data_IF_825041102867
#
_entry.id   IF_825041102867
#
_cell.length_a   1.000
_cell.length_b   1.000
_cell.length_c   1.000
_cell.angle_alpha   90.00
_cell.angle_beta   90.00
_cell.angle_gamma   90.00
#
_symmetry.space_group_name_H-M   'P 1'
#
loop_
_entity.id
_entity.type
_entity.pdbx_description
1 polymer ?
#
# COMPACT_ATOMS: atom_id res chain seq x y z
N UNK A 1 2.46 20.56 -7.25
CA UNK A 1 2.22 19.94 -6.30
C UNK A 1 3.49 19.85 -5.40
N UNK A 2 3.01 20.53 -4.16
CA UNK A 2 4.08 20.73 -3.64
C UNK A 2 4.67 19.59 -2.38
N UNK A 3 5.91 19.16 -2.57
CA UNK A 3 6.74 18.35 -2.14
C UNK A 3 6.48 18.30 -0.33
N UNK A 4 6.10 17.13 0.43
CA UNK A 4 6.10 16.76 1.67
C UNK A 4 8.01 17.29 1.96
N UNK A 5 8.07 18.59 3.06
CA UNK A 5 9.41 18.83 3.34
C UNK A 5 10.36 17.76 3.85
N UNK A 6 10.45 16.84 3.07
CA UNK A 6 11.71 16.42 4.01
C UNK A 6 13.42 17.77 4.36
N UNK A 7 13.69 17.72 5.62
CA UNK A 7 14.44 18.34 6.01
C UNK A 7 15.89 18.01 5.74
N UNK A 8 16.12 16.67 5.43
CA UNK A 8 17.26 15.74 5.15
C UNK A 8 18.18 16.30 3.54
N UNK A 9 19.27 16.57 3.47
CA UNK A 9 20.08 17.08 2.34
C UNK A 9 19.68 15.44 1.34
N UNK A 10 19.85 15.81 -0.07
CA UNK A 10 19.52 14.73 -0.76
C UNK A 10 20.87 14.15 -0.49
N UNK A 11 21.57 12.75 -0.66
CA UNK A 11 22.51 12.24 -0.89
C UNK A 11 23.32 12.14 -2.13
N UNK A 12 24.55 11.99 -2.29
CA UNK A 12 24.99 12.36 -3.68
C UNK A 12 24.97 10.61 -4.11
N UNK A 13 24.72 10.62 -5.42
CA UNK A 13 25.07 9.33 -6.11
C UNK A 13 26.07 8.42 -5.99
N UNK A 14 26.20 7.53 -4.96
CA UNK A 14 26.89 6.63 -4.55
C UNK A 14 26.27 5.32 -4.84
N UNK A 15 27.42 4.19 -5.53
CA UNK A 15 26.92 2.54 -5.95
C UNK A 15 25.83 2.43 -4.34
N UNK A 16 26.32 2.75 -3.35
CA UNK A 16 25.29 2.58 -2.17
C UNK A 16 23.81 2.74 -2.38
N UNK A 17 23.68 4.03 -2.12
CA UNK A 17 22.26 4.84 -2.39
C UNK A 17 21.92 4.49 -3.81
N UNK A 18 22.34 4.35 -4.95
CA UNK A 18 21.58 3.47 -6.15
C UNK A 18 21.05 2.02 -5.59
N UNK A 19 22.14 0.86 -5.09
CA UNK A 19 21.33 -0.13 -4.68
C UNK A 19 20.78 0.06 -3.37
N UNK A 20 20.48 1.52 -2.65
CA UNK A 20 19.03 1.21 -1.58
C UNK A 20 18.02 1.80 -2.61
N UNK A 21 18.24 2.60 -3.42
CA UNK A 21 16.84 2.92 -4.38
C UNK A 21 16.06 1.51 -4.83
N UNK A 22 17.06 0.77 -5.66
CA UNK A 22 16.94 -0.22 -6.36
C UNK A 22 16.08 -1.03 -5.30
N UNK A 23 16.36 -1.50 -3.80
CA UNK A 23 16.01 -2.12 -2.64
C UNK A 23 14.63 -1.73 -2.30
N UNK A 24 14.45 -0.20 -2.27
CA UNK A 24 13.44 0.67 -2.07
C UNK A 24 11.86 0.38 -2.78
N UNK A 25 12.24 0.33 -4.27
CA UNK A 25 11.75 -0.26 -5.18
C UNK A 25 11.07 -1.40 -5.47
N UNK A 26 12.01 -2.48 -5.47
CA UNK A 26 11.54 -3.77 -5.21
C UNK A 26 10.98 -4.23 -4.05
N UNK A 27 10.99 -4.25 -2.95
CA UNK A 27 10.42 -3.92 -1.57
C UNK A 27 8.93 -3.05 -1.48
N UNK A 28 9.10 -2.43 -2.25
CA UNK A 28 7.44 -1.70 -1.95
C UNK A 28 6.42 -2.75 -3.29
N UNK A 29 7.18 -2.80 -4.43
CA UNK A 29 6.87 -3.92 -5.26
C UNK A 29 5.96 -4.94 -4.62
N UNK A 30 6.33 -5.46 -3.65
CA UNK A 30 6.43 -6.72 -2.70
C UNK A 30 5.13 -6.44 -2.01
N UNK A 31 4.98 -5.28 -0.97
CA UNK A 31 4.54 -5.23 -0.60
C UNK A 31 3.24 -4.51 -0.77
N UNK A 32 3.08 -3.91 -2.07
CA UNK A 32 1.77 -3.68 -2.95
C UNK A 32 1.25 -5.12 -3.48
N UNK A 33 2.06 -6.38 -3.77
CA UNK A 33 1.46 -7.80 -4.02
C UNK A 33 0.53 -8.19 -2.50
N UNK A 34 1.50 -7.89 -1.71
CA UNK A 34 0.89 -8.76 -0.25
C UNK A 34 -0.58 -7.51 -0.43
N UNK A 35 -0.19 -6.16 0.16
CA UNK A 35 -1.70 -5.84 0.07
C UNK A 35 -3.11 -6.04 -0.66
N UNK A 36 -2.37 -6.11 -2.36
CA UNK A 36 -3.31 -6.61 -3.19
C UNK A 36 -3.89 -8.48 -2.50
N UNK A 37 -3.41 -9.25 -2.42
CA UNK A 37 -3.39 -10.04 -2.08
C UNK A 37 -4.75 -9.93 -0.40
N UNK A 38 -3.84 -9.22 0.54
CA UNK A 38 -4.68 -9.47 1.14
C UNK A 38 -6.42 -8.80 0.73
N UNK A 39 -6.34 -7.48 0.31
CA UNK A 39 -7.38 -6.59 0.03
C UNK A 39 -8.35 -7.69 -0.80
N UNK A 40 -8.16 -8.84 -1.74
CA UNK A 40 -8.80 -9.73 -2.15
C UNK A 40 -9.16 -10.91 -1.20
N UNK A 41 -8.68 -11.31 -0.73
CA UNK A 41 -8.67 -12.17 0.39
C UNK A 41 -9.82 -11.48 1.39
N UNK A 42 -9.46 -10.42 2.22
CA UNK A 42 -10.66 -9.68 2.85
C UNK A 42 -11.90 -9.50 2.28
N UNK A 43 -12.32 -9.60 0.95
CA UNK A 43 -13.25 -9.71 0.24
C UNK A 43 -13.95 -11.00 0.26
N UNK A 44 -13.17 -11.92 0.05
CA UNK A 44 -13.02 -13.26 -0.14
C UNK A 44 -13.82 -13.39 1.16
N UNK A 45 -13.35 -13.20 2.39
CA UNK A 45 -14.32 -13.68 3.48
C UNK A 45 -15.19 -12.90 3.84
N UNK A 46 -15.36 -11.41 3.46
CA UNK A 46 -16.30 -10.76 3.96
C UNK A 46 -17.84 -11.18 3.16
N UNK A 47 -17.47 -12.07 1.58
CA UNK A 47 -18.80 -12.83 1.46
C UNK A 47 -18.99 -14.14 1.06
N UNK A 48 -17.82 -14.42 1.96
CA UNK A 48 -17.63 -16.17 2.44
C UNK A 48 -18.33 -16.52 3.59
N UNK A 49 -18.55 -15.45 4.52
CA UNK A 49 -18.22 -15.03 6.25
C UNK A 49 -17.16 -15.89 7.02
N UNK A 50 -16.32 -16.40 6.09
CA UNK A 50 -14.96 -17.01 6.31
C UNK A 50 -13.92 -16.25 7.50
N UNK A 51 -14.34 -16.52 8.75
CA UNK A 51 -13.12 -15.99 10.02
C UNK A 51 -12.15 -17.01 10.40
N UNK A 52 -10.75 -16.45 9.82
CA UNK A 52 -9.56 -17.62 10.53
C UNK A 52 -8.95 -16.16 10.75
N UNK A 53 -7.56 -17.05 11.39
CA UNK A 53 -6.45 -16.36 11.85
C UNK A 53 -5.79 -15.47 10.66
N UNK A 54 -5.48 -15.66 9.46
CA UNK A 54 -5.05 -14.95 8.18
C UNK A 54 -6.04 -13.88 7.98
N UNK A 55 -7.23 -13.97 7.93
CA UNK A 55 -7.91 -12.81 7.45
C UNK A 55 -7.70 -11.51 8.86
N UNK A 56 -7.19 -12.12 10.51
CA UNK A 56 -6.71 -11.07 11.38
C UNK A 56 -5.85 -10.70 10.75
N UNK A 57 -4.61 -11.29 10.14
CA UNK A 57 -3.63 -11.13 9.80
C UNK A 57 -3.61 -9.75 9.02
N UNK A 58 -4.62 -9.92 7.74
CA UNK A 58 -4.71 -9.45 6.45
C UNK A 58 -5.14 -8.06 7.12
N UNK A 59 -6.41 -7.84 8.25
CA UNK A 59 -6.82 -6.82 8.70
C UNK A 59 -5.87 -5.58 9.66
N UNK A 60 -4.99 -6.41 9.88
CA UNK A 60 -3.72 -6.17 10.84
C UNK A 60 -2.69 -5.10 10.00
N UNK A 61 -2.80 -5.97 8.93
CA UNK A 61 -1.30 -5.43 8.05
C UNK A 61 -2.32 -4.10 7.12
N UNK A 62 -3.39 -4.04 6.93
CA UNK A 62 -4.16 -3.18 6.33
C UNK A 62 -4.46 -1.91 7.17
N UNK A 63 -4.70 -1.76 8.43
CA UNK A 63 -5.02 -1.29 9.18
C UNK A 63 -3.66 -0.51 8.91
N UNK A 64 -2.36 -1.13 9.59
CA UNK A 64 -1.09 -0.37 9.97
C UNK A 64 -0.85 0.46 8.70
N UNK A 65 -1.11 -0.17 7.20
CA UNK A 65 -0.43 0.75 6.32
C UNK A 65 -1.82 1.90 6.06
N UNK A 66 -3.00 1.67 6.37
CA UNK A 66 -3.82 2.62 6.64
C UNK A 66 -3.13 4.47 7.58
N UNK A 67 -2.37 3.68 8.64
CA UNK A 67 -2.22 4.30 9.54
C UNK A 67 -0.71 5.64 8.84
N UNK A 68 -0.32 4.46 8.41
CA UNK A 68 1.18 4.70 8.04
C UNK A 68 0.74 6.30 6.96
N UNK A 69 -0.07 5.36 5.59
CA UNK A 69 -0.47 6.23 5.00
C UNK A 69 -1.70 7.88 4.56
N UNK A 70 -1.73 7.64 5.86
CA UNK A 70 -2.57 8.60 6.71
C UNK A 70 -1.90 9.99 7.65
N UNK A 71 -0.68 9.15 8.26
CA UNK A 71 -0.15 9.88 8.84
C UNK A 71 0.90 10.51 8.26
N UNK A 72 1.40 9.51 6.74
CA UNK A 72 2.23 10.66 6.01
C UNK A 72 1.55 11.84 5.18
N UNK A 73 0.18 11.83 5.51
CA UNK A 73 -0.82 12.76 4.47
C UNK A 73 -1.22 12.60 3.36
N UNK A 74 -1.11 10.44 3.39
CA UNK A 74 -1.98 10.73 2.15
C UNK A 74 -0.92 10.30 1.24
N UNK A 75 0.19 9.90 1.48
CA UNK A 75 1.59 9.66 0.11
C UNK A 75 2.14 8.23 1.01
N UNK A 76 2.73 7.23 0.07
CA UNK A 76 3.79 6.43 0.81
C UNK A 76 4.63 6.83 0.78
N UNK A 77 5.14 6.38 2.41
CA UNK A 77 6.79 7.01 2.69
C UNK A 77 7.54 6.12 1.62
N UNK A 78 7.73 4.76 1.39
CA UNK A 78 8.51 4.28 0.58
C UNK A 78 8.48 4.85 -1.08
N UNK A 79 7.76 5.61 -1.65
CA UNK A 79 7.56 6.61 -2.10
C UNK A 79 8.14 7.89 -2.49
N UNK A 80 8.14 8.16 -1.53
CA UNK A 80 9.35 9.29 -0.99
C UNK A 80 10.69 9.06 -0.58
N UNK A 81 10.99 7.52 -0.16
CA UNK A 81 12.39 7.42 0.11
C UNK A 81 12.60 7.32 -1.23
N UNK A 82 12.08 7.08 -1.82
CA UNK A 82 12.47 6.49 -3.50
C UNK A 82 13.11 7.86 -4.40
N UNK A 83 12.29 8.97 -3.83
CA UNK A 83 12.17 9.79 -4.08
C UNK A 83 13.43 11.07 -3.82
N UNK A 84 13.51 10.47 -2.49
CA UNK A 84 14.42 11.52 -1.98
C UNK A 84 16.10 10.57 -1.73
N UNK A 85 16.37 8.98 -2.21
CA UNK A 85 17.21 8.43 -2.90
C UNK A 85 17.45 8.92 -4.91
N UNK A 86 16.70 9.82 -5.22
CA UNK A 86 16.77 10.46 -6.37
C UNK A 86 16.06 9.54 -7.56
N UNK A 87 15.37 8.78 -7.20
CA UNK A 87 13.93 8.72 -8.04
C UNK A 87 13.02 9.69 -8.58
N UNK A 88 13.07 9.94 -9.78
CA UNK A 88 12.32 11.36 -10.25
C UNK A 88 10.79 10.68 -10.30
N UNK A 89 10.49 9.61 -10.63
CA UNK A 89 9.07 8.87 -10.16
C UNK A 89 8.98 8.54 -9.01
N UNK A 90 9.17 7.57 -8.40
CA UNK A 90 8.99 7.21 -6.81
C UNK A 90 8.17 6.03 -6.52
N UNK A 91 8.01 5.40 -7.88
CA UNK A 91 6.75 4.72 -8.03
C UNK A 91 7.90 3.49 -8.36
N UNK A 92 6.74 1.97 -7.77
CA UNK A 92 7.36 0.82 -8.01
C UNK A 92 7.49 0.07 -8.78
N UNK A 93 8.59 -0.75 -9.27
CA UNK A 93 8.87 -1.52 -10.26
C UNK A 93 7.69 -2.04 -11.37
N UNK A 94 6.70 -2.79 -10.30
CA UNK A 94 6.03 -3.40 -10.80
C UNK A 94 4.74 -2.83 -11.24
N UNK A 95 4.42 -1.47 -10.59
CA UNK A 95 3.09 -0.85 -11.42
C UNK A 95 4.00 0.38 -12.58
N UNK A 96 4.93 0.81 -12.56
CA UNK A 96 5.72 1.36 -14.02
C UNK A 96 5.28 0.24 -15.19
N UNK A 97 6.03 -1.24 -14.82
CA UNK A 97 6.09 -2.37 -15.97
C UNK A 97 4.66 -2.56 -16.14
N UNK A 98 3.51 -2.90 -15.10
CA UNK A 98 2.69 -3.14 -15.53
C UNK A 98 1.46 -2.07 -16.24
N UNK A 99 1.17 -0.65 -15.28
CA UNK A 99 -0.04 0.40 -15.70
C UNK A 99 0.50 1.28 -16.37
N UNK A 100 1.96 1.38 -16.56
CA UNK A 100 2.64 3.27 -17.22
C UNK A 100 1.94 4.23 -16.09
N UNK A 101 3.24 4.89 -16.21
CA UNK A 101 3.21 6.03 -14.99
C UNK A 101 2.12 6.79 -14.68
N UNK A 102 1.49 6.78 -15.67
CA UNK A 102 -0.18 7.94 -16.11
C UNK A 102 -1.08 7.19 -15.15
N UNK A 103 -1.10 5.98 -15.11
CA UNK A 103 -2.70 5.03 -14.23
C UNK A 103 -2.42 4.87 -12.57
N UNK A 104 -1.16 5.23 -12.39
CA UNK A 104 -0.75 4.41 -10.82
C UNK A 104 -1.71 4.87 -9.47
N UNK A 105 -1.59 6.26 -9.83
CA UNK A 105 -2.97 7.13 -8.99
C UNK A 105 -4.23 6.41 -8.93
N UNK A 106 -4.60 5.80 -9.91
CA UNK A 106 -5.98 5.27 -10.12
C UNK A 106 -5.97 3.76 -9.68
N UNK A 107 -4.85 3.20 -9.66
CA UNK A 107 -4.72 1.67 -9.08
C UNK A 107 -4.41 1.46 -7.60
N UNK A 108 -3.72 2.62 -7.47
CA UNK A 108 -3.68 2.35 -5.80
C UNK A 108 -4.82 2.88 -5.15
N UNK A 109 -5.93 3.72 -5.33
CA UNK A 109 -7.23 4.17 -5.16
C UNK A 109 -7.85 3.10 -5.26
N UNK A 110 -8.06 2.10 -6.43
CA UNK A 110 -8.90 1.01 -6.60
C UNK A 110 -8.68 -0.07 -5.43
N UNK A 111 -7.00 -0.25 -5.47
CA UNK A 111 -6.83 -0.98 -3.78
C UNK A 111 -7.38 -0.73 -2.79
N UNK A 112 -6.96 0.37 -2.48
CA UNK A 112 -7.44 0.83 -1.51
C UNK A 112 -9.02 0.77 -1.13
N UNK A 113 -9.98 1.13 -2.60
CA UNK A 113 -11.30 1.12 -2.74
C UNK A 113 -11.69 -0.52 -2.00
N UNK A 114 -11.19 -1.54 -2.43
CA UNK A 114 -10.87 -2.98 -2.81
C UNK A 114 -10.94 -3.70 -1.02
N UNK A 115 -9.97 -3.20 -0.84
CA UNK A 115 -9.47 -3.20 0.93
C UNK A 115 -11.01 -2.97 1.79
N UNK A 116 -11.38 -1.41 1.48
CA UNK A 116 -12.47 -0.87 2.49
C UNK A 116 -13.40 -1.79 2.37
N UNK A 117 -13.88 -1.76 1.12
CA UNK A 117 -15.40 -2.86 0.46
C UNK A 117 -14.76 -4.43 1.33
N UNK A 118 -13.88 -4.92 1.18
CA UNK A 118 -13.82 -6.21 2.62
C UNK A 118 -13.47 -5.88 3.98
N UNK A 119 -13.00 -4.79 4.32
CA UNK A 119 -13.64 -4.92 5.85
C UNK A 119 -15.35 -4.32 5.90
N UNK A 120 -15.62 -3.60 5.56
CA UNK A 120 -16.87 -3.60 5.68
C UNK A 120 -18.08 -4.19 5.35
N UNK A 121 -17.95 -5.23 3.98
CA UNK A 121 -18.21 -6.65 4.43
C UNK A 121 -18.43 -7.53 5.41
N UNK A 122 -17.26 -7.90 5.82
CA UNK A 122 -16.83 -8.05 7.29
C UNK A 122 -17.40 -7.53 8.41
N UNK A 123 -17.54 -6.17 8.58
CA UNK A 123 -18.17 -5.40 9.54
C UNK A 123 -20.03 -5.70 9.70
N UNK A 124 -20.29 -5.72 8.32
CA UNK A 124 -21.78 -5.68 8.43
C UNK A 124 -22.52 -7.21 8.36
N UNK A 125 -21.65 -8.27 7.80
CA UNK A 125 -21.43 -9.40 8.48
C UNK A 125 -21.70 -10.05 9.93
N UNK A 126 -20.55 -9.32 10.55
CA UNK A 126 -20.76 -9.27 11.97
C UNK A 126 -21.53 -8.40 12.76
N UNK A 127 -22.05 -7.51 12.73
CA UNK A 127 -23.04 -6.86 13.05
C UNK A 127 -24.73 -7.69 12.88
N UNK A 128 -24.47 -8.37 11.84
CA UNK A 128 -25.45 -9.08 11.23
C UNK A 128 -25.91 -10.44 12.38
N UNK A 129 -24.78 -10.73 12.09
CA UNK A 129 -24.66 -12.21 13.19
C UNK A 129 -24.89 -12.29 14.69
N UNK A 130 -24.39 -10.69 14.96
CA UNK A 130 -24.60 -10.40 17.14
C UNK A 130 -26.16 -9.99 16.95
N UNK A 131 -26.88 -9.39 15.75
CA UNK A 131 -28.34 -9.14 16.22
C UNK A 131 -29.09 -10.41 15.74
N UNK A 132 -29.00 -11.37 15.62
CA UNK A 132 -29.30 -12.76 15.45
C UNK A 132 -29.25 -13.38 16.51
#
# INVERSE_FOLDING_TARGET
>A
MSQPRWYLPRPRPTPLVVSSRVFVKAFHSLAVIVFAAAACYLIYCGVTGTRDAIMVWALVAVAIETAVYVGFGRKCPLTMLARWLGDEGGHDYLFEWLLGTRNIGLVSRSLAGLAAIGVLLIIIGSIRQALA
#
